data_IF_828243314228
#
_entry.id   IF_828243314228
#
_cell.length_a   1.000
_cell.length_b   1.000
_cell.length_c   1.000
_cell.angle_alpha   90.00
_cell.angle_beta   90.00
_cell.angle_gamma   90.00
#
_symmetry.space_group_name_H-M   'P 1'
#
loop_
_entity.id
_entity.type
_entity.pdbx_description
1 polymer ?
#
# COMPACT_ATOMS: atom_id res chain seq x y z
N UNK A 1 4.65 2.68 28.94
CA UNK A 1 4.19 3.45 27.97
C UNK A 1 3.59 2.79 26.41
N UNK A 2 2.43 3.07 26.37
CA UNK A 2 1.36 2.25 25.22
C UNK A 2 1.66 2.54 23.82
N UNK A 3 2.87 1.87 23.11
CA UNK A 3 3.26 2.49 22.06
C UNK A 3 2.03 1.70 21.59
N UNK A 4 0.86 2.18 20.56
CA UNK A 4 0.13 1.65 19.72
C UNK A 4 0.92 1.03 18.54
N UNK A 5 1.02 -0.28 18.33
CA UNK A 5 1.84 -1.01 17.65
C UNK A 5 1.68 -0.47 16.36
N UNK A 6 0.88 0.23 15.81
CA UNK A 6 0.70 0.33 14.29
C UNK A 6 -0.54 1.59 14.07
N UNK A 7 -0.15 2.31 13.24
CA UNK A 7 -1.02 3.81 13.12
C UNK A 7 -2.16 3.74 11.97
N UNK A 8 -3.29 3.67 11.98
CA UNK A 8 -4.49 3.40 10.95
C UNK A 8 -4.57 4.79 10.27
N UNK A 9 -4.67 4.76 9.02
CA UNK A 9 -4.45 6.12 8.40
C UNK A 9 -5.62 5.79 6.94
N UNK A 10 -6.21 6.74 6.83
CA UNK A 10 -6.93 6.99 5.21
C UNK A 10 -6.05 8.10 4.48
N UNK A 11 -5.52 7.97 3.40
CA UNK A 11 -4.98 8.28 2.53
C UNK A 11 -5.88 8.16 1.13
N UNK A 12 -5.18 8.78 0.09
CA UNK A 12 -5.50 8.95 -0.82
C UNK A 12 -4.39 8.30 -1.90
N UNK A 13 -4.61 7.18 -2.71
CA UNK A 13 -3.92 6.43 -3.52
C UNK A 13 -4.26 6.37 -4.74
N UNK A 14 -3.20 6.35 -5.94
CA UNK A 14 -3.26 6.22 -6.89
C UNK A 14 -3.53 5.01 -7.58
N UNK A 15 -4.60 4.78 -8.12
CA UNK A 15 -5.15 3.09 -8.40
C UNK A 15 -4.54 2.88 -9.88
N UNK A 16 -4.11 3.33 -10.41
CA UNK A 16 -3.15 3.13 -12.05
C UNK A 16 -2.14 2.52 -11.72
N UNK A 17 -1.41 2.89 -10.72
CA UNK A 17 0.17 2.28 -9.68
C UNK A 17 -0.46 1.35 -9.08
N UNK A 18 0.84 0.47 -9.30
CA UNK A 18 1.24 -0.47 -8.16
C UNK A 18 0.85 -0.25 -6.59
N UNK A 19 0.12 -0.57 -6.06
CA UNK A 19 0.35 -0.23 -4.24
C UNK A 19 1.70 -0.72 -3.68
N UNK A 20 1.96 0.61 -2.60
CA UNK A 20 3.35 0.66 -2.30
C UNK A 20 3.26 -0.16 -1.04
N UNK A 21 4.25 -1.33 -0.93
CA UNK A 21 4.34 -2.47 0.07
C UNK A 21 4.61 -1.58 1.47
N UNK A 22 6.22 -0.85 0.96
CA UNK A 22 6.60 -0.24 2.43
C UNK A 22 6.48 1.62 2.53
N UNK A 23 7.00 2.02 3.17
CA UNK A 23 7.55 3.50 3.20
C UNK A 23 9.04 3.45 3.86
N UNK A 24 9.86 4.53 3.38
CA UNK A 24 10.78 5.07 4.29
C UNK A 24 10.19 6.47 4.89
N UNK A 25 10.45 6.40 5.88
CA UNK A 25 10.04 7.93 6.55
C UNK A 25 11.37 7.75 7.74
N UNK A 26 12.09 9.35 7.59
CA UNK A 26 12.24 10.04 8.88
C UNK A 26 11.46 10.52 9.91
N UNK A 27 10.96 9.54 11.11
CA UNK A 27 9.61 9.98 11.98
C UNK A 27 10.20 10.94 13.06
N UNK A 28 11.51 11.32 12.82
CA UNK A 28 11.88 12.15 14.14
C UNK A 28 13.00 13.68 13.65
N UNK A 29 12.95 13.50 12.35
CA UNK A 29 13.51 14.84 11.28
C UNK A 29 15.12 14.74 11.76
N UNK A 30 15.56 13.40 11.60
CA UNK A 30 17.20 13.44 12.75
C UNK A 30 17.89 13.34 11.53
N UNK A 31 17.27 12.75 10.11
CA UNK A 31 18.11 12.06 8.85
C UNK A 31 17.88 10.55 8.93
N UNK A 32 17.58 9.65 9.68
CA UNK A 32 17.57 8.33 10.11
C UNK A 32 16.24 7.83 9.45
N UNK A 33 15.73 7.17 8.01
CA UNK A 33 14.92 6.74 7.51
C UNK A 33 14.34 5.21 8.44
N UNK A 34 13.31 5.06 8.99
CA UNK A 34 12.92 4.45 9.50
C UNK A 34 11.82 3.84 8.28
N UNK A 35 12.07 2.07 7.91
CA UNK A 35 11.31 0.83 7.44
C UNK A 35 9.93 0.84 7.65
N UNK A 36 9.14 1.17 7.08
CA UNK A 36 7.29 1.04 7.45
C UNK A 36 6.73 -0.15 6.82
N UNK A 37 6.46 -1.39 7.32
CA UNK A 37 5.41 -2.11 5.98
C UNK A 37 4.10 -1.50 6.56
N UNK A 38 3.16 -1.60 5.45
CA UNK A 38 1.83 -1.08 4.94
C UNK A 38 1.12 -2.07 4.84
N UNK A 39 -0.30 -2.57 5.97
CA UNK A 39 -1.18 -3.07 5.62
C UNK A 39 -2.57 -2.33 5.24
N UNK A 40 -3.45 -2.79 3.61
CA UNK A 40 -4.31 -1.91 3.36
C UNK A 40 -5.42 -2.69 4.14
N UNK A 41 -6.71 -2.38 4.46
CA UNK A 41 -7.54 -2.98 5.33
C UNK A 41 -9.22 -2.65 4.56
N UNK A 42 -8.77 -2.22 3.42
CA UNK A 42 -10.46 -2.16 2.70
C UNK A 42 -10.14 -1.49 1.14
N UNK A 43 -9.43 -2.41 0.33
CA UNK A 43 -9.16 -3.08 -0.94
C UNK A 43 -10.06 -3.17 -2.05
N UNK A 44 -10.79 -2.39 -2.61
CA UNK A 44 -11.56 -2.88 -3.30
C UNK A 44 -11.11 -4.49 -4.76
N UNK A 45 -11.46 -4.81 -5.47
CA UNK A 45 -10.87 -5.73 -6.11
C UNK A 45 -9.65 -5.31 -6.81
N UNK A 46 -8.77 -6.52 -5.97
CA UNK A 46 -7.27 -6.41 -6.07
C UNK A 46 -6.70 -7.38 -7.44
N UNK A 47 -6.07 -7.03 -8.32
CA UNK A 47 -5.23 -8.16 -8.89
C UNK A 47 -4.01 -8.43 -8.99
N UNK A 48 -3.63 -9.54 -8.10
CA UNK A 48 -2.46 -9.65 -7.73
C UNK A 48 -1.19 -9.72 -8.60
N UNK A 49 -1.39 -10.37 -9.68
CA UNK A 49 -0.97 -10.63 -10.70
C UNK A 49 -0.44 -9.56 -11.76
N UNK A 50 -1.58 -7.99 -11.76
CA UNK A 50 -0.92 -6.72 -12.50
C UNK A 50 -0.86 -5.85 -11.09
N UNK A 51 -0.48 -5.92 -9.92
CA UNK A 51 -0.98 -4.55 -8.99
C UNK A 51 -1.94 -3.88 -9.30
N UNK A 52 -3.29 -3.70 -9.82
CA UNK A 52 -3.63 -2.49 -10.05
C UNK A 52 -4.63 -2.94 -9.27
N UNK A 53 -5.47 -2.29 -8.83
CA UNK A 53 -7.01 -1.77 -8.45
C UNK A 53 -7.55 -1.51 -9.76
N UNK A 54 -8.88 -1.85 -9.25
CA UNK A 54 -10.91 -2.17 -10.14
C UNK A 54 -10.79 -2.42 -11.33
N UNK A 55 -9.72 -3.42 -11.25
CA UNK A 55 -9.98 -4.17 -12.40
C UNK A 55 -10.81 -6.14 -11.97
N UNK A 56 -11.87 -6.30 -12.22
CA UNK A 56 -12.77 -7.52 -11.55
C UNK A 56 -11.30 -8.46 -12.17
N UNK A 57 -11.12 -9.55 -11.51
CA UNK A 57 -10.12 -10.41 -12.09
C UNK A 57 -10.32 -11.06 -13.28
N UNK A 58 -12.09 -11.04 -13.50
CA UNK A 58 -12.32 -11.47 -15.40
C UNK A 58 -11.66 -10.45 -16.02
N UNK A 59 -11.04 -9.59 -16.21
CA UNK A 59 -10.91 -8.34 -17.46
C UNK A 59 -9.24 -8.24 -17.49
N UNK A 60 -8.65 -8.90 -16.57
CA UNK A 60 -6.96 -8.86 -16.86
C UNK A 60 -6.76 -9.59 -18.28
N UNK A 61 -6.62 -8.89 -19.15
CA UNK A 61 -6.10 -9.39 -20.85
C UNK A 61 -4.94 -10.19 -19.76
N UNK A 62 -4.71 -11.59 -20.30
CA UNK A 62 -3.56 -12.50 -19.92
C UNK A 62 -2.40 -11.39 -20.69
N UNK A 63 -1.40 -11.69 -19.45
CA UNK A 63 -0.44 -11.17 -20.83
C UNK A 63 0.52 -12.41 -21.59
N UNK A 64 -0.13 -11.74 -22.80
CA UNK A 64 0.71 -13.24 -23.88
C UNK A 64 1.91 -12.09 -24.22
#
# INVERSE_FOLDING_TARGET
VCMAKFLRVRVEIEIDKPLRRCLRIDVLGDGEETFMPLQYERLLDFCFQFGLMGRVFTNCPNRI
#
